data_IF_465800072434
#
_entry.id   IF_465800072434
#
_cell.length_a   1.000
_cell.length_b   1.000
_cell.length_c   1.000
_cell.angle_alpha   90.00
_cell.angle_beta   90.00
_cell.angle_gamma   90.00
#
_symmetry.space_group_name_H-M   'P 1'
#
loop_
_entity.id
_entity.type
_entity.pdbx_description
1 polymer ?
#
# COMPACT_ATOMS: atom_id res chain seq x y z
N UNK A 1 29.21 -1.85 4.77
CA UNK A 1 28.42 -1.72 3.28
C UNK A 1 27.13 -0.99 3.61
N UNK A 2 27.27 0.58 3.57
CA UNK A 2 26.37 0.98 3.42
C UNK A 2 24.85 0.37 2.10
N UNK A 3 23.71 0.28 2.65
CA UNK A 3 22.97 -0.53 1.60
C UNK A 3 22.03 1.08 0.46
N UNK A 4 22.16 1.93 1.37
CA UNK A 4 21.87 3.02 0.11
C UNK A 4 22.70 3.26 -0.90
N UNK A 5 21.71 2.95 -2.19
CA UNK A 5 22.41 3.05 -3.74
C UNK A 5 22.24 1.61 -3.98
N UNK A 6 21.99 1.29 -3.27
CA UNK A 6 21.95 -0.62 -3.51
C UNK A 6 21.10 -1.08 -4.16
N UNK A 7 21.41 -1.82 -5.83
CA UNK A 7 20.80 -1.88 -7.17
C UNK A 7 19.73 -3.15 -6.45
N UNK A 8 19.06 -3.80 -6.63
CA UNK A 8 18.71 -5.26 -6.72
C UNK A 8 18.29 -5.56 -7.59
N UNK A 9 18.55 -7.02 -7.83
CA UNK A 9 18.43 -7.99 -9.63
C UNK A 9 17.43 -7.08 -10.17
N UNK A 10 17.25 -6.95 -11.24
CA UNK A 10 15.92 -6.62 -12.19
C UNK A 10 15.17 -8.33 -12.30
N UNK A 11 14.16 -7.88 -12.76
CA UNK A 11 13.08 -9.06 -12.98
C UNK A 11 12.30 -8.60 -13.39
N UNK A 12 10.65 -9.52 -14.04
CA UNK A 12 10.03 -9.11 -14.98
C UNK A 12 8.60 -9.65 -13.70
N UNK A 13 7.54 -9.25 -14.27
CA UNK A 13 6.48 -9.63 -13.72
C UNK A 13 5.62 -9.92 -14.78
N UNK A 14 4.38 -10.93 -14.82
CA UNK A 14 3.43 -10.47 -15.93
C UNK A 14 2.09 -10.57 -15.15
N UNK A 15 1.03 -10.00 -15.61
CA UNK A 15 0.12 -9.71 -15.18
C UNK A 15 -1.01 -10.13 -16.36
N UNK A 16 -1.38 -11.84 -15.71
CA UNK A 16 -2.24 -12.20 -16.52
C UNK A 16 -3.82 -12.01 -16.32
N UNK A 17 -4.72 -12.08 -17.34
CA UNK A 17 -6.05 -11.87 -16.88
C UNK A 17 -6.72 -12.36 -15.81
N UNK A 18 -6.33 -13.41 -15.71
CA UNK A 18 -7.32 -14.80 -13.88
C UNK A 18 -6.52 -14.07 -12.75
N UNK A 19 -5.22 -13.24 -13.15
CA UNK A 19 -4.28 -12.40 -11.81
C UNK A 19 -5.43 -10.95 -11.68
N UNK A 20 -5.46 -10.32 -12.69
CA UNK A 20 -6.29 -9.15 -12.77
C UNK A 20 -7.72 -9.81 -11.80
N UNK A 21 -8.65 -10.50 -12.25
CA UNK A 21 -9.74 -10.52 -11.83
C UNK A 21 -9.51 -11.29 -10.31
N UNK A 22 -8.52 -12.13 -9.97
CA UNK A 22 -8.31 -12.40 -8.35
C UNK A 22 -7.88 -11.20 -7.46
N UNK A 23 -6.95 -10.18 -8.40
CA UNK A 23 -6.70 -8.63 -7.36
C UNK A 23 -7.62 -8.17 -7.36
N UNK A 24 -8.84 -7.80 -8.14
CA UNK A 24 -10.05 -6.96 -8.13
C UNK A 24 -10.48 -7.89 -6.54
N UNK A 25 -11.02 -9.13 -6.46
CA UNK A 25 -11.18 -10.02 -5.67
C UNK A 25 -10.70 -9.39 -4.14
N UNK A 26 -9.67 -9.69 -4.44
CA UNK A 26 -8.66 -9.43 -3.14
C UNK A 26 -8.50 -8.21 -2.47
N UNK A 27 -8.47 -7.05 -3.27
CA UNK A 27 -8.50 -5.67 -3.29
C UNK A 27 -10.36 -5.01 -2.79
N UNK A 28 -11.05 -5.74 -2.67
CA UNK A 28 -12.31 -5.28 -2.64
C UNK A 28 -13.34 -4.33 -3.73
N UNK A 29 -12.83 -4.60 -4.76
CA UNK A 29 -13.13 -3.62 -6.17
C UNK A 29 -14.02 -4.54 -7.12
N UNK A 30 -15.22 -3.27 -7.63
CA UNK A 30 -15.37 -4.19 -8.75
C UNK A 30 -14.83 -5.10 -9.52
N UNK A 31 -15.14 -6.02 -10.48
CA UNK A 31 -14.17 -6.65 -11.49
C UNK A 31 -14.03 -5.35 -12.87
N UNK A 32 -13.07 -5.88 -13.57
CA UNK A 32 -12.87 -4.62 -14.69
C UNK A 32 -11.63 -5.21 -15.65
N UNK A 33 -11.65 -4.90 -16.63
CA UNK A 33 -10.60 -5.06 -17.81
C UNK A 33 -9.27 -4.28 -17.00
N UNK A 34 -9.76 -3.00 -16.51
CA UNK A 34 -8.51 -2.40 -16.15
C UNK A 34 -8.29 -2.76 -14.93
N UNK A 35 -6.46 -3.22 -14.74
CA UNK A 35 -5.79 -2.99 -13.74
C UNK A 35 -6.17 -2.24 -12.48
N UNK A 36 -6.65 -2.74 -11.43
CA UNK A 36 -6.14 -1.91 -10.17
C UNK A 36 -5.13 -1.26 -9.53
N UNK A 37 -5.25 -0.14 -9.57
CA UNK A 37 -4.36 1.03 -9.37
C UNK A 37 -2.84 0.59 -8.63
N UNK A 38 -3.39 -0.36 -7.35
CA UNK A 38 -2.34 -0.82 -6.34
C UNK A 38 -1.79 -2.19 -6.77
N UNK A 39 -2.71 -2.77 -8.16
CA UNK A 39 -1.64 -3.91 -8.61
C UNK A 39 0.29 -3.13 -8.88
N UNK A 40 0.14 -2.25 -9.20
CA UNK A 40 1.51 -2.17 -9.46
C UNK A 40 2.11 -2.58 -8.10
N UNK A 41 1.98 -1.90 -6.58
CA UNK A 41 2.68 -2.48 -5.83
C UNK A 41 2.84 -4.00 -5.89
N UNK A 42 2.11 -5.07 -6.51
CA UNK A 42 1.89 -6.50 -6.91
C UNK A 42 3.21 -6.59 -7.58
N UNK A 43 3.15 -6.42 -8.85
CA UNK A 43 3.60 -5.93 -9.83
C UNK A 43 5.52 -5.89 -9.45
N UNK A 44 5.77 -4.53 -8.75
CA UNK A 44 6.92 -4.28 -8.08
C UNK A 44 7.66 -5.84 -7.43
N UNK A 45 6.61 -5.92 -6.32
CA UNK A 45 7.16 -6.71 -4.98
C UNK A 45 7.61 -8.20 -6.14
N UNK A 46 6.85 -9.09 -7.48
CA UNK A 46 6.53 -9.65 -7.94
C UNK A 46 7.81 -10.27 -9.07
N UNK A 47 8.22 -8.83 -9.27
CA UNK A 47 9.11 -8.34 -10.34
C UNK A 47 10.41 -8.36 -10.06
N UNK A 48 11.04 -7.89 -9.13
CA UNK A 48 12.26 -7.57 -8.23
C UNK A 48 12.82 -9.18 -8.56
N UNK A 49 13.89 -9.02 -8.91
CA UNK A 49 14.79 -10.36 -9.25
C UNK A 49 14.75 -11.45 -8.25
N UNK A 50 14.65 -11.07 -6.54
CA UNK A 50 14.60 -11.49 -5.73
C UNK A 50 13.29 -12.29 -4.59
N UNK A 51 12.95 -13.28 -4.32
CA UNK A 51 11.98 -13.26 -3.33
C UNK A 51 11.51 -11.51 -1.97
N UNK A 52 10.75 -12.04 -1.46
CA UNK A 52 10.30 -10.69 -0.52
C UNK A 52 11.42 -11.35 0.61
N UNK A 53 11.59 -12.86 0.99
CA UNK A 53 12.17 -13.52 2.15
C UNK A 53 14.09 -13.15 2.24
N UNK A 54 14.35 -13.08 0.63
CA UNK A 54 15.32 -12.43 0.28
C UNK A 54 16.05 -11.15 0.45
N UNK A 55 14.64 -10.28 0.19
CA UNK A 55 14.64 -8.69 0.43
C UNK A 55 15.04 -8.96 1.74
N UNK A 56 14.22 -9.64 2.89
CA UNK A 56 14.47 -8.95 4.31
C UNK A 56 15.97 -9.46 4.74
N UNK A 57 15.95 -10.26 3.87
CA UNK A 57 17.48 -11.06 4.21
C UNK A 57 18.96 -10.03 4.31
N UNK A 58 18.41 -9.34 2.53
CA UNK A 58 19.36 -8.36 2.61
C UNK A 58 19.26 -7.09 3.46
N UNK A 59 18.52 -6.76 4.53
CA UNK A 59 17.93 -5.72 5.30
C UNK A 59 18.40 -6.03 6.56
N UNK A 60 19.23 -7.22 6.84
CA UNK A 60 20.02 -8.02 8.11
C UNK A 60 18.13 -8.44 8.89
N UNK A 61 17.21 -9.15 8.41
CA UNK A 61 16.62 -9.37 9.10
C UNK A 61 15.71 -10.63 8.22
N UNK A 62 15.15 -11.38 8.82
CA UNK A 62 13.90 -12.82 8.72
C UNK A 62 12.64 -12.00 8.66
N UNK A 63 11.64 -12.90 7.33
CA UNK A 63 10.40 -12.93 7.80
C UNK A 63 9.99 -12.85 9.35
N UNK A 64 10.39 -13.79 9.76
CA UNK A 64 10.11 -13.93 11.65
C UNK A 64 10.52 -12.89 12.53
N UNK A 65 11.48 -11.63 12.02
CA UNK A 65 11.34 -10.65 12.76
C UNK A 65 10.82 -10.10 12.91
N UNK A 66 9.30 -9.92 12.00
CA UNK A 66 8.16 -8.72 11.93
C UNK A 66 8.62 -7.65 10.65
N UNK A 67 9.16 -7.77 9.90
CA UNK A 67 9.40 -6.57 9.33
C UNK A 67 8.13 -6.34 8.67
N UNK A 68 7.80 -4.98 8.70
CA UNK A 68 6.68 -4.03 8.22
C UNK A 68 6.86 -2.85 7.25
N UNK A 69 5.87 -3.19 6.34
CA UNK A 69 5.65 -2.16 5.29
C UNK A 69 4.76 -1.01 6.15
N UNK A 70 5.74 0.33 6.40
CA UNK A 70 5.33 1.65 7.04
C UNK A 70 4.35 2.16 6.34
N UNK A 71 4.89 2.91 4.92
CA UNK A 71 4.79 3.77 4.10
C UNK A 71 4.80 3.28 2.50
N UNK A 72 3.85 3.64 1.90
CA UNK A 72 4.01 3.13 0.07
C UNK A 72 3.65 4.12 -0.59
N UNK A 73 4.48 4.75 -1.38
CA UNK A 73 3.46 5.33 -2.93
C UNK A 73 3.61 4.41 -3.86
N UNK A 74 2.60 4.91 -4.86
CA UNK A 74 2.66 4.61 -6.20
C UNK A 74 2.31 5.61 -7.03
N UNK A 75 3.43 5.77 -8.14
CA UNK A 75 2.73 7.03 -9.39
C UNK A 75 2.57 6.22 -10.54
N UNK A 76 1.51 5.99 -11.39
CA UNK A 76 1.16 5.81 -12.79
C UNK A 76 1.34 6.52 -13.37
N UNK A 77 2.40 6.36 -14.62
CA UNK A 77 2.87 7.33 -15.17
C UNK A 77 1.88 7.10 -16.59
N UNK A 78 1.42 5.69 -16.81
CA UNK A 78 0.13 5.47 -17.83
C UNK A 78 -0.55 4.28 -16.98
N UNK A 79 -1.71 3.80 -17.54
CA UNK A 79 -2.55 2.83 -17.08
C UNK A 79 -1.80 1.47 -16.79
N UNK A 80 -2.47 0.93 -15.95
CA UNK A 80 -1.61 -0.56 -16.30
C UNK A 80 -2.27 -1.46 -17.18
N UNK A 81 -1.86 -2.21 -17.78
CA UNK A 81 -2.86 -3.49 -18.77
C UNK A 81 -2.25 -4.86 -18.08
N UNK A 82 -4.11 -5.40 -18.32
CA UNK A 82 -3.55 -7.17 -18.45
C UNK A 82 -3.01 -7.31 -19.87
N UNK A 83 -2.51 -9.03 -19.25
CA UNK A 83 -1.77 -9.65 -20.38
C UNK A 83 -0.62 -9.00 -21.29
N UNK A 84 0.29 -8.04 -19.99
CA UNK A 84 1.36 -7.43 -20.57
C UNK A 84 2.61 -7.86 -19.32
N UNK A 85 4.03 -7.69 -20.21
CA UNK A 85 5.37 -7.86 -19.05
C UNK A 85 5.23 -6.90 -18.77
N UNK A 86 6.20 -6.53 -17.20
CA UNK A 86 6.84 -5.69 -16.67
C UNK A 86 7.63 -5.86 -16.39
N UNK A 87 8.98 -5.06 -16.78
CA UNK A 87 10.04 -5.09 -16.49
C UNK A 87 10.11 -4.34 -15.09
N UNK A 88 11.10 -4.95 -14.27
CA UNK A 88 11.38 -4.22 -12.50
C UNK A 88 12.35 -3.80 -12.05
N UNK A 89 13.10 -2.66 -12.12
CA UNK A 89 14.41 -2.14 -11.38
C UNK A 89 14.33 -1.74 -10.15
N UNK A 90 14.74 -2.28 -9.02
CA UNK A 90 14.65 -2.03 -7.15
C UNK A 90 15.58 -1.41 -7.29
N UNK A 91 15.99 -0.45 -6.66
CA UNK A 91 17.27 0.26 -5.82
C UNK A 91 16.86 0.94 -4.16
N UNK A 92 17.57 0.38 -3.24
CA UNK A 92 17.15 0.27 -2.04
C UNK A 92 17.83 2.31 -1.72
N UNK A 93 17.31 3.49 -1.60
CA UNK A 93 17.29 4.76 -1.52
C UNK A 93 17.76 4.97 -0.25
N UNK A 94 17.41 5.01 0.72
CA UNK A 94 17.86 5.09 1.73
C UNK A 94 17.55 4.14 2.97
N UNK A 95 18.60 4.19 4.23
CA UNK A 95 18.63 3.49 5.04
C UNK A 95 18.53 4.49 6.62
N UNK A 96 18.01 4.58 7.31
CA UNK A 96 17.71 5.14 8.38
C UNK A 96 17.35 4.70 10.02
N UNK A 97 18.43 4.55 10.70
CA UNK A 97 18.28 4.10 12.40
C UNK A 97 17.41 5.34 13.21
N UNK A 98 16.32 4.53 13.43
CA UNK A 98 15.14 5.37 13.93
C UNK A 98 14.72 4.18 15.48
N UNK A 99 14.29 4.96 16.38
CA UNK A 99 13.87 4.36 17.62
C UNK A 99 12.52 4.84 18.07
N UNK A 100 10.99 3.62 17.88
CA UNK A 100 9.76 4.31 18.44
C UNK A 100 9.88 3.41 19.43
N UNK A 101 8.85 4.34 20.68
CA UNK A 101 8.65 3.56 21.50
C UNK A 101 7.85 2.52 21.65
N UNK A 102 7.40 2.19 20.38
CA UNK A 102 6.44 0.35 20.27
C UNK A 102 7.21 -0.77 20.08
N UNK A 103 8.40 -0.38 19.16
CA UNK A 103 9.25 -1.43 18.16
C UNK A 103 10.49 -1.15 18.54
N UNK A 104 10.93 -0.28 19.41
CA UNK A 104 12.48 -0.10 20.09
C UNK A 104 13.68 0.41 18.75
N UNK A 105 14.61 -0.03 19.06
CA UNK A 105 15.14 0.53 17.55
C UNK A 105 14.82 -0.30 16.33
N UNK A 106 14.82 0.18 15.11
CA UNK A 106 14.61 -0.43 13.99
C UNK A 106 14.99 0.77 12.61
N UNK A 107 15.80 0.26 11.56
CA UNK A 107 15.67 0.85 10.13
C UNK A 107 14.67 1.03 9.99
N UNK A 108 14.76 1.96 9.47
CA UNK A 108 13.19 2.65 8.11
C UNK A 108 14.62 2.46 7.15
N UNK A 109 13.76 1.75 6.13
CA UNK A 109 14.44 1.67 4.92
C UNK A 109 13.27 1.89 3.74
N UNK A 110 13.99 2.74 2.47
CA UNK A 110 13.11 3.41 1.62
C UNK A 110 14.05 2.68 -0.04
N UNK A 111 12.74 1.75 -0.25
CA UNK A 111 13.17 0.84 -1.45
C UNK A 111 12.29 1.52 -2.43
N UNK A 112 12.72 2.07 -4.10
CA UNK A 112 11.85 2.06 -5.22
C UNK A 112 12.32 1.04 -5.69
N UNK A 113 10.96 1.27 -6.40
CA UNK A 113 10.95 -0.16 -7.43
C UNK A 113 10.11 0.79 -9.31
N UNK A 114 10.85 0.95 -10.29
CA UNK A 114 10.71 1.55 -11.38
C UNK A 114 10.16 -0.05 -12.82
N UNK A 115 9.11 0.49 -12.57
CA UNK A 115 8.28 -0.53 -13.68
C UNK A 115 8.24 -0.13 -14.92
N UNK A 116 8.68 -0.64 -15.94
CA UNK A 116 8.46 -0.37 -17.61
C UNK A 116 7.46 -1.42 -18.36
N UNK A 117 7.52 -1.61 -19.44
CA UNK A 117 6.51 -2.40 -20.12
C UNK A 117 6.72 -1.65 -21.40
N UNK A 118 6.93 -2.86 -22.68
CA UNK A 118 7.45 -2.09 -23.74
C UNK A 118 8.37 -1.28 -24.01
N UNK A 119 9.06 -1.41 -23.10
CA UNK A 119 10.68 -0.18 -22.94
C UNK A 119 10.18 1.24 -22.37
N UNK A 120 8.90 1.31 -21.73
CA UNK A 120 8.24 3.08 -21.29
C UNK A 120 8.11 2.46 -20.45
N UNK A 121 8.42 4.09 -19.25
CA UNK A 121 8.01 3.66 -17.93
C UNK A 121 6.47 3.61 -17.29
N UNK A 122 5.94 2.93 -16.84
CA UNK A 122 4.53 2.35 -16.81
C UNK A 122 4.39 2.81 -15.17
N UNK A 123 4.55 2.83 -13.72
CA UNK A 123 4.79 3.44 -12.71
C UNK A 123 6.10 3.14 -12.15
N UNK A 124 6.03 4.19 -10.80
CA UNK A 124 6.89 3.83 -10.04
C UNK A 124 6.23 3.64 -8.44
N UNK A 125 6.79 2.60 -7.40
CA UNK A 125 6.74 2.45 -6.57
C UNK A 125 7.75 2.91 -5.29
N UNK A 126 7.21 3.14 -4.57
CA UNK A 126 8.14 3.63 -3.01
C UNK A 126 7.76 3.12 -2.05
N UNK A 127 8.30 1.88 -1.54
CA UNK A 127 7.77 1.51 -0.24
C UNK A 127 8.74 1.40 1.09
N UNK A 128 8.32 2.12 2.07
CA UNK A 128 9.25 2.53 2.73
C UNK A 128 8.76 0.72 4.05
N UNK A 129 10.11 0.19 4.72
CA UNK A 129 10.19 -0.39 5.41
C UNK A 129 10.43 -0.27 6.77
N UNK A 130 9.74 -0.66 7.98
CA UNK A 130 10.49 -0.45 9.55
C UNK A 130 10.95 -2.18 9.70
N UNK A 131 12.07 -2.42 9.96
CA UNK A 131 13.19 -3.40 10.12
C UNK A 131 13.01 -3.58 11.65
N UNK A 132 12.79 -3.92 12.53
CA UNK A 132 13.17 -4.34 13.76
C UNK A 132 14.43 -4.42 13.98
N UNK A 133 15.11 -3.87 15.10
CA UNK A 133 16.26 -4.48 15.13
C UNK A 133 16.92 -5.17 17.12
N UNK A 134 15.68 -4.94 16.90
CA UNK A 134 15.79 -5.83 18.98
C UNK A 134 14.38 -6.85 18.80
N UNK A 135 14.61 -8.19 19.25
CA UNK A 135 13.48 -9.24 19.73
C UNK A 135 12.24 -8.51 20.30
N UNK A 136 10.78 -8.43 19.82
CA UNK A 136 9.72 -8.07 20.10
C UNK A 136 9.71 -8.48 22.04
N UNK A 137 9.63 -7.33 22.70
CA UNK A 137 8.29 -7.93 24.05
C UNK A 137 7.68 -8.49 24.01
N UNK A 138 7.22 -9.48 24.83
CA UNK A 138 5.97 -9.76 24.37
C UNK A 138 4.62 -8.56 24.57
N UNK A 139 4.57 -8.15 23.71
CA UNK A 139 2.71 -7.22 24.51
C UNK A 139 2.91 -6.18 23.14
N UNK A 140 4.12 -5.97 22.45
CA UNK A 140 4.19 -4.43 21.05
C UNK A 140 3.00 -4.57 20.67
N UNK A 141 1.87 -4.09 20.57
CA UNK A 141 0.64 -3.21 19.22
C UNK A 141 1.02 -2.85 18.74
N UNK A 142 0.97 -2.59 17.59
CA UNK A 142 1.17 -1.65 16.70
C UNK A 142 0.35 -0.22 16.68
N UNK A 143 0.73 0.24 17.03
CA UNK A 143 0.41 1.89 17.13
C UNK A 143 1.42 3.17 17.18
N UNK A 144 1.12 3.78 15.62
CA UNK A 144 2.49 4.85 16.21
C UNK A 144 1.70 5.99 16.97
N UNK A 145 2.20 6.35 17.63
CA UNK A 145 2.09 7.64 18.69
C UNK A 145 1.73 8.95 17.64
N UNK A 146 0.87 9.68 17.86
CA UNK A 146 0.23 10.65 17.21
C UNK A 146 1.83 11.77 17.36
N UNK A 147 2.06 12.42 16.46
CA UNK A 147 3.10 13.47 16.77
C UNK A 147 1.85 14.48 16.78
N UNK A 148 1.77 15.37 17.96
CA UNK A 148 0.80 16.03 18.51
C UNK A 148 1.09 17.16 17.27
N UNK A 149 0.40 17.69 15.88
CA UNK A 149 0.87 18.70 14.78
C UNK A 149 -0.85 18.61 14.75
N UNK A 150 -2.00 18.73 15.46
CA UNK A 150 -3.07 19.00 14.65
C UNK A 150 -3.75 20.69 15.18
N UNK A 151 -2.51 21.57 15.16
CA UNK A 151 -2.19 22.76 15.29
C UNK A 151 -2.60 23.89 14.47
N UNK A 152 -3.74 24.00 13.04
CA UNK A 152 -4.06 24.63 12.21
C UNK A 152 -4.70 24.02 11.11
N UNK A 153 -5.14 23.05 11.22
CA UNK A 153 -6.05 22.31 9.61
C UNK A 153 -7.25 22.75 10.16
N UNK A 154 -7.56 24.31 9.28
CA UNK A 154 -8.76 24.44 9.08
C UNK A 154 -9.54 23.37 8.04
N UNK A 155 -10.95 23.11 8.86
CA UNK A 155 -11.52 22.24 8.16
C UNK A 155 -12.32 22.84 7.08
N UNK A 156 -11.03 23.01 5.78
CA UNK A 156 -11.99 23.48 4.62
C UNK A 156 -13.51 22.57 4.30
N UNK A 157 -14.91 23.30 5.04
CA UNK A 157 -15.76 22.46 4.27
C UNK A 157 -16.03 22.75 2.32
N UNK A 158 -16.58 22.00 1.95
CA UNK A 158 -17.02 22.14 0.87
C UNK A 158 -15.95 21.13 -1.16
N UNK A 159 -16.13 19.93 -0.13
CA UNK A 159 -16.01 18.73 -1.78
C UNK A 159 -17.22 17.78 -1.24
N UNK A 160 -17.46 16.99 -2.28
CA UNK A 160 -18.22 15.55 -1.90
C UNK A 160 -17.28 15.10 -0.68
N UNK A 161 -17.58 14.63 0.17
CA UNK A 161 -17.29 13.73 0.86
C UNK A 161 -17.05 12.57 0.58
N UNK A 162 -15.74 11.61 0.83
CA UNK A 162 -16.06 10.12 -0.07
C UNK A 162 -16.26 9.14 1.03
N UNK A 163 -17.36 9.22 1.39
CA UNK A 163 -17.75 7.93 2.47
C UNK A 163 -17.93 6.64 1.88
N UNK A 164 -17.16 5.98 1.83
CA UNK A 164 -17.00 5.18 1.46
C UNK A 164 -17.44 3.84 2.42
N UNK A 165 -18.32 2.74 2.13
CA UNK A 165 -19.01 2.04 2.76
C UNK A 165 -18.47 0.95 4.12
N UNK A 166 -18.69 0.75 4.68
CA UNK A 166 -18.03 -0.35 5.62
C UNK A 166 -17.28 -1.59 4.95
N UNK A 167 -16.12 -2.11 5.35
CA UNK A 167 -15.78 -3.33 4.11
C UNK A 167 -14.98 -4.16 5.61
N UNK A 168 -16.12 -5.53 5.61
CA UNK A 168 -15.27 -6.18 6.16
C UNK A 168 -14.32 -7.01 5.68
N UNK A 169 -13.07 -7.55 6.48
CA UNK A 169 -11.60 -7.86 6.05
C UNK A 169 -12.17 -9.31 5.91
N UNK A 170 -12.38 -10.11 4.90
CA UNK A 170 -12.42 -11.28 4.60
C UNK A 170 -10.86 -12.23 4.72
N UNK A 171 -10.99 -13.17 5.53
CA UNK A 171 -9.41 -14.09 5.68
C UNK A 171 -9.49 -14.91 4.36
N UNK A 172 -10.49 -14.93 3.42
CA UNK A 172 -10.36 -16.03 2.43
C UNK A 172 -9.19 -14.87 0.97
N UNK A 173 -9.96 -13.74 1.25
CA UNK A 173 -9.12 -12.33 0.26
C UNK A 173 -8.27 -12.39 0.62
N UNK A 174 -7.52 -12.22 1.63
CA UNK A 174 -6.21 -12.18 2.57
C UNK A 174 -5.26 -13.27 1.69
N UNK A 175 -5.87 -14.75 1.52
CA UNK A 175 -5.56 -15.35 1.43
C UNK A 175 -5.10 -15.50 -0.15
N UNK A 176 -5.97 -15.18 -1.13
CA UNK A 176 -5.69 -14.79 -2.29
C UNK A 176 -4.75 -14.32 -3.02
N UNK A 177 -4.64 -12.74 -1.85
CA UNK A 177 -3.39 -11.80 -1.78
C UNK A 177 -1.94 -12.46 -1.36
N UNK A 178 -2.38 -12.78 -0.75
CA UNK A 178 -1.09 -13.29 -0.01
C UNK A 178 -0.16 -14.34 -1.47
N UNK A 179 -1.21 -15.41 -1.88
CA UNK A 179 -0.73 -16.15 -3.53
C UNK A 179 -0.01 -14.92 -4.21
N UNK A 180 -1.12 -13.72 -4.67
CA UNK A 180 -0.66 -13.18 -5.60
C UNK A 180 0.80 -12.46 -5.61
N UNK A 181 1.13 -11.72 -3.89
CA UNK A 181 2.33 -11.25 -4.25
C UNK A 181 3.20 -12.23 -3.63
N UNK A 182 3.21 -13.55 -3.60
CA UNK A 182 4.39 -14.34 -3.14
C UNK A 182 4.94 -14.13 -2.36
N UNK A 183 3.74 -13.76 -1.17
CA UNK A 183 3.97 -13.22 0.34
C UNK A 183 4.28 -14.71 1.58
N UNK A 184 5.63 -15.09 1.88
CA UNK A 184 5.30 -16.25 2.74
C UNK A 184 5.22 -15.70 4.09
N UNK A 185 4.80 -14.45 4.02
CA UNK A 185 4.42 -13.71 5.58
C UNK A 185 3.62 -14.93 6.51
N UNK A 186 3.94 -15.78 6.87
CA UNK A 186 2.57 -16.40 8.21
C UNK A 186 1.63 -15.40 9.10
N UNK A 187 2.18 -14.17 9.14
CA UNK A 187 0.71 -13.30 9.52
C UNK A 187 -0.12 -13.31 9.44
N UNK A 188 -0.11 -13.21 8.42
CA UNK A 188 -1.08 -13.14 6.82
C UNK A 188 -2.39 -14.42 6.97
N UNK A 189 -1.91 -15.55 7.43
CA UNK A 189 -2.28 -16.62 7.05
C UNK A 189 -3.08 -17.30 8.36
N UNK A 190 -2.16 -17.19 9.55
CA UNK A 190 -1.78 -18.07 10.55
C UNK A 190 -2.21 -17.12 12.02
N UNK A 191 -3.20 -17.20 12.33
CA UNK A 191 -3.40 -16.26 13.57
C UNK A 191 -2.27 -16.62 15.00
N UNK A 192 -1.64 -18.13 15.15
CA UNK A 192 -0.99 -18.40 16.14
C UNK A 192 1.10 -17.94 15.79
N UNK A 193 0.86 -17.96 14.32
CA UNK A 193 2.02 -16.98 14.06
C UNK A 193 2.06 -15.92 14.63
N UNK A 194 0.47 -14.73 13.81
CA UNK A 194 0.97 -13.45 14.59
C UNK A 194 0.85 -13.25 16.24
N UNK A 195 0.38 -14.34 16.60
CA UNK A 195 0.71 -14.70 18.34
C UNK A 195 1.87 -14.65 18.76
N UNK A 196 2.41 -15.52 18.09
CA UNK A 196 3.92 -16.14 18.52
C UNK A 196 4.94 -14.54 18.49
N UNK A 197 4.57 -13.77 17.04
CA UNK A 197 5.29 -12.65 16.89
C UNK A 197 5.08 -11.38 17.84
N UNK A 198 3.91 -11.83 18.68
CA UNK A 198 3.82 -10.91 19.60
C UNK A 198 2.42 -9.35 18.93
N UNK A 199 2.52 -9.80 17.52
CA UNK A 199 1.81 -8.87 16.31
C UNK A 199 0.16 -8.58 16.48
N UNK A 200 -0.37 -9.60 16.52
CA UNK A 200 -1.64 -9.14 16.69
C UNK A 200 -2.36 -11.30 17.69
N UNK A 201 -3.96 -11.16 17.50
CA UNK A 201 -4.58 -12.49 18.12
C UNK A 201 -5.23 -12.98 16.82
N UNK A 202 -4.96 -12.31 15.82
CA UNK A 202 -6.07 -12.68 14.42
C UNK A 202 -4.73 -11.99 13.38
N UNK A 203 -5.05 -13.14 12.15
CA UNK A 203 -4.26 -12.44 11.00
C UNK A 203 -4.69 -10.96 10.56
N UNK A 204 -3.09 -10.62 10.20
CA UNK A 204 -2.92 -9.16 9.81
C UNK A 204 -3.51 -9.00 8.31
N UNK A 205 -4.28 -8.28 7.92
CA UNK A 205 -4.41 -7.99 6.74
C UNK A 205 -2.83 -7.26 5.97
N UNK A 206 -2.79 -7.69 4.55
CA UNK A 206 -1.45 -7.22 3.90
C UNK A 206 -1.57 -5.84 3.64
N UNK A 207 -0.58 -4.68 3.44
CA UNK A 207 -0.77 -3.14 3.37
C UNK A 207 -1.59 -3.28 2.26
N UNK A 208 -0.72 -3.42 0.81
CA UNK A 208 -1.60 -3.01 -0.03
C UNK A 208 -3.62 -3.59 -0.22
N UNK A 209 -3.64 -4.49 0.53
CA UNK A 209 -5.10 -4.61 0.22
C UNK A 209 -5.69 -3.57 1.10
N UNK A 210 -4.85 -2.91 2.04
CA UNK A 210 -5.09 -1.74 3.12
C UNK A 210 -5.62 -0.22 2.10
N UNK A 211 -4.44 -0.65 1.49
CA UNK A 211 -4.18 0.85 0.55
C UNK A 211 -5.26 0.85 -0.24
N UNK A 212 -5.55 -0.62 -1.38
CA UNK A 212 -6.88 -0.51 -1.95
C UNK A 212 -7.88 -0.04 -1.76
N UNK A 213 -8.48 -0.73 -0.39
CA UNK A 213 -9.91 0.11 0.11
C UNK A 213 -9.99 1.57 -0.13
N UNK A 214 -9.19 2.04 0.58
CA UNK A 214 -8.56 3.69 0.77
C UNK A 214 -8.88 3.79 -1.00
N UNK A 215 -8.02 3.58 -2.06
CA UNK A 215 -8.01 3.68 -3.34
C UNK A 215 -9.73 3.47 -4.08
N UNK A 216 -10.20 2.48 -3.77
CA UNK A 216 -11.54 2.16 -4.14
C UNK A 216 -12.68 3.38 -3.83
N UNK A 217 -12.28 4.05 -2.59
CA UNK A 217 -13.02 4.76 -1.50
C UNK A 217 -13.04 6.18 -2.75
N UNK A 218 -11.83 6.68 -2.73
CA UNK A 218 -11.45 7.92 -3.54
C UNK A 218 -12.13 7.65 -5.11
N UNK A 219 -12.09 6.30 -5.67
CA UNK A 219 -12.23 6.34 -7.14
C UNK A 219 -14.33 6.01 -7.29
N UNK A 220 -14.43 5.51 -6.48
CA UNK A 220 -15.98 5.48 -6.41
C UNK A 220 -16.58 7.15 -6.10
N UNK A 221 -15.75 8.23 -5.41
CA UNK A 221 -16.57 9.61 -5.31
C UNK A 221 -15.97 10.13 -6.67
N UNK A 222 -15.26 9.46 -7.28
CA UNK A 222 -14.85 10.30 -8.58
C UNK A 222 -15.06 9.01 -10.17
N UNK A 223 -16.41 9.01 -10.05
CA UNK A 223 -16.51 7.90 -11.37
C UNK A 223 -16.26 8.10 -12.68
N UNK A 224 -15.58 7.33 -13.24
CA UNK A 224 -14.48 7.44 -14.61
C UNK A 224 -13.16 8.31 -14.07
N UNK A 225 -13.09 8.58 -12.98
CA UNK A 225 -11.12 9.33 -12.69
C UNK A 225 -10.24 7.90 -12.71
N UNK A 226 -9.44 8.56 -13.26
CA UNK A 226 -8.01 7.54 -13.29
C UNK A 226 -7.30 8.34 -11.86
N UNK A 227 -7.06 7.40 -11.23
CA UNK A 227 -5.97 7.42 -10.03
C UNK A 227 -4.59 7.35 -10.61
N UNK A 228 -4.24 8.57 -10.59
CA UNK A 228 -3.03 8.67 -10.62
C UNK A 228 -1.44 8.59 -10.00
N UNK A 229 -1.58 8.68 -8.60
CA UNK A 229 -0.80 8.95 -7.54
C UNK A 229 -1.65 8.53 -6.44
N UNK A 230 -1.07 7.35 -5.56
CA UNK A 230 -1.30 7.16 -3.96
C UNK A 230 -0.60 6.99 -2.93
N UNK A 231 -0.46 7.90 -2.02
CA UNK A 231 1.11 7.78 -1.43
C UNK A 231 0.10 7.86 0.36
N UNK A 232 0.40 6.31 0.73
CA UNK A 232 -0.10 6.04 1.87
C UNK A 232 0.82 5.98 3.20
N UNK A 233 0.56 5.78 4.32
CA UNK A 233 1.30 5.86 5.71
C UNK A 233 0.06 4.73 6.53
N UNK A 234 0.87 3.51 6.49
CA UNK A 234 0.02 2.49 7.56
C UNK A 234 0.24 2.77 8.68
N UNK A 235 -0.67 3.25 9.81
CA UNK A 235 -0.58 3.88 11.39
C UNK A 235 -0.45 2.49 12.08
N UNK A 236 -1.86 1.54 11.76
CA UNK A 236 -2.31 0.41 12.35
C UNK A 236 -2.30 -0.83 11.58
N UNK A 237 -2.60 -2.02 12.62
CA UNK A 237 -2.80 -3.55 11.84
C UNK A 237 -4.73 -2.98 11.14
N UNK A 238 -4.37 -3.59 10.50
CA UNK A 238 -6.10 -4.08 10.33
C UNK A 238 -6.10 -5.98 10.40
N UNK A 239 -7.03 -6.32 11.07
CA UNK A 239 -6.90 -7.66 11.19
C UNK A 239 -7.71 -8.53 10.48
N UNK A 240 -8.28 -9.61 10.09
CA UNK A 240 -8.97 -10.56 9.85
C UNK A 240 -10.51 -10.62 10.11
N UNK A 241 -11.92 -9.78 9.74
CA UNK A 241 -12.73 -10.24 10.23
C UNK A 241 -13.31 -8.16 10.72
N UNK A 242 -11.91 -7.85 10.54
CA UNK A 242 -12.53 -6.23 11.04
C UNK A 242 -13.19 -5.21 10.02
N UNK A 243 -14.09 -4.26 10.75
CA UNK A 243 -14.62 -3.79 9.61
C UNK A 243 -14.00 -2.42 9.84
N UNK A 244 -13.90 -2.11 8.37
CA UNK A 244 -12.44 -1.05 8.34
C UNK A 244 -13.95 0.47 7.50
N UNK A 245 -13.71 1.78 7.93
CA UNK A 245 -14.51 2.51 7.40
C UNK A 245 -13.34 3.50 7.09
N UNK A 246 -13.93 4.07 5.88
CA UNK A 246 -13.02 5.32 5.51
C UNK A 246 -13.72 6.59 4.91
N UNK A 247 -12.82 7.19 4.88
CA UNK A 247 -13.37 8.81 4.57
C UNK A 247 -12.20 9.51 3.78
N UNK A 248 -12.47 10.80 3.01
CA UNK A 248 -12.01 11.93 2.22
C UNK A 248 -12.08 13.07 2.31
N UNK A 249 -11.64 14.11 1.97
CA UNK A 249 -11.47 15.29 1.60
C UNK A 249 -10.77 15.75 0.27
N UNK A 250 -11.12 16.46 -0.79
CA UNK A 250 -10.54 17.28 -1.83
C UNK A 250 -10.08 18.21 -0.90
N UNK A 251 -8.91 18.48 -1.08
CA UNK A 251 -7.87 19.16 -1.10
C UNK A 251 -7.49 20.51 -1.96
N UNK A 252 -7.45 20.20 -3.24
CA UNK A 252 -6.77 20.90 -4.30
C UNK A 252 -7.62 20.32 -5.81
N UNK A 253 -7.63 21.17 -6.59
CA UNK A 253 -8.19 20.91 -7.76
C UNK A 253 -7.10 21.77 -9.13
N UNK A 254 -6.61 21.33 -9.87
CA UNK A 254 -6.30 22.38 -10.72
C UNK A 254 -6.18 21.71 -12.25
N UNK A 255 -5.65 22.51 -13.44
CA UNK A 255 -5.71 21.67 -14.73
C UNK A 255 -4.46 21.84 -14.98
N UNK A 256 -4.05 20.77 -15.39
CA UNK A 256 -2.45 20.36 -16.23
C UNK A 256 -3.16 19.64 -17.15
N UNK A 257 -1.98 20.55 -18.39
CA UNK A 257 -2.23 19.55 -19.93
C UNK A 257 -3.58 19.51 -20.48
N UNK A 258 -4.67 20.55 -19.91
CA UNK A 258 -5.82 20.49 -20.08
C UNK A 258 -7.17 19.40 -19.89
N UNK A 259 -5.74 18.59 -18.28
CA UNK A 259 -7.02 17.41 -17.56
C UNK A 259 -7.21 18.24 -16.31
N UNK A 260 -8.36 17.87 -15.89
CA UNK A 260 -8.53 18.24 -14.53
C UNK A 260 -7.57 17.59 -13.56
N UNK A 261 -7.16 17.95 -12.51
CA UNK A 261 -6.61 17.03 -11.61
C UNK A 261 -7.27 17.51 -10.23
N UNK A 262 -7.56 16.45 -9.26
CA UNK A 262 -8.14 16.46 -7.99
C UNK A 262 -6.98 15.66 -7.04
N UNK A 263 -6.63 16.58 -6.41
CA UNK A 263 -5.76 15.63 -4.79
C UNK A 263 -7.08 15.79 -3.65
N UNK A 264 -6.51 14.74 -3.03
CA UNK A 264 -7.76 14.26 -1.69
C UNK A 264 -6.80 13.85 -0.79
N UNK A 265 -7.17 13.97 0.34
CA UNK A 265 -6.74 13.20 1.32
C UNK A 265 -7.53 12.13 1.87
N UNK A 266 -7.00 11.06 2.34
CA UNK A 266 -7.70 9.72 2.39
C UNK A 266 -7.54 9.13 3.77
N UNK A 267 -8.15 8.89 4.45
CA UNK A 267 -7.98 7.77 5.54
C UNK A 267 -8.73 6.31 5.68
N UNK A 268 -8.54 5.74 6.92
CA UNK A 268 -9.01 4.55 6.77
C UNK A 268 -8.61 4.56 8.61
N UNK A 269 -10.14 3.60 8.96
CA UNK A 269 -10.36 3.81 10.52
C UNK A 269 -11.01 2.46 10.52
N UNK A 270 -10.81 2.24 12.11
CA UNK A 270 -11.46 0.56 12.30
C UNK A 270 -12.39 1.00 13.62
N UNK A 271 -13.57 0.51 13.59
CA UNK A 271 -14.44 1.21 14.63
C UNK A 271 -13.92 0.25 15.74
N UNK A 272 -13.68 1.86 16.85
CA UNK A 272 -13.33 1.37 18.04
C UNK A 272 -12.03 1.23 18.24
N UNK A 273 -11.10 1.26 17.23
CA UNK A 273 -9.98 1.48 17.34
C UNK A 273 -9.30 2.81 16.45
N UNK A 274 -7.93 3.46 16.88
CA UNK A 274 -7.02 4.54 15.67
C UNK A 274 -7.10 4.32 14.55
N UNK A 275 -7.37 5.34 14.41
CA UNK A 275 -7.38 5.49 12.74
C UNK A 275 -5.71 4.36 11.62
N UNK A 276 -6.29 3.67 10.78
CA UNK A 276 -5.28 2.27 10.48
C UNK A 276 -4.59 2.85 9.18
N UNK A 277 -4.55 4.02 8.68
CA UNK A 277 -4.18 4.55 6.93
C UNK A 277 -4.17 6.21 7.31
N UNK A 278 -3.25 6.63 6.91
CA UNK A 278 -3.66 7.76 6.09
C UNK A 278 -2.94 8.20 5.04
N UNK A 279 -3.59 8.79 3.93
CA UNK A 279 -2.51 9.49 2.58
C UNK A 279 -2.93 10.10 1.90
N UNK A 280 -2.69 10.23 0.86
CA UNK A 280 -2.93 11.23 -0.10
C UNK A 280 -3.05 10.65 -1.70
N UNK A 281 -4.68 11.09 -2.39
CA UNK A 281 -4.51 10.33 -3.31
C UNK A 281 -4.96 11.55 -4.92
N UNK A 282 -3.96 11.45 -5.83
CA UNK A 282 -4.29 12.17 -6.98
C UNK A 282 -5.15 11.51 -8.15
N UNK A 283 -6.20 11.90 -8.28
CA UNK A 283 -6.93 11.49 -9.70
C UNK A 283 -6.99 12.83 -10.95
N UNK A 284 -7.30 12.19 -12.21
CA UNK A 284 -6.98 12.67 -13.58
C UNK A 284 -8.73 12.31 -13.69
N UNK A 285 -9.77 13.49 -13.53
CA UNK A 285 -10.72 13.71 -14.29
C UNK A 285 -10.94 12.93 -15.86
N UNK A 286 -12.10 12.32 -15.91
CA UNK A 286 -12.72 12.03 -17.73
C UNK A 286 -12.76 13.71 -18.27
N UNK A 287 -12.97 13.81 -19.69
CA UNK A 287 -12.47 14.67 -20.55
C UNK A 287 -14.19 15.68 -20.04
N UNK A 288 -14.43 16.66 -19.80
CA UNK A 288 -15.39 17.10 -19.41
C UNK A 288 -16.34 16.88 -21.05
N UNK A 289 -17.41 16.15 -21.35
CA UNK A 289 -17.61 16.53 -23.05
C UNK A 289 -18.48 18.37 -23.01
N UNK A 290 -17.33 18.83 -23.41
CA UNK A 290 -18.56 19.89 -23.44
C UNK A 290 -19.29 19.66 -24.92
N UNK A 291 -21.07 19.37 -24.26
CA UNK A 291 -21.91 19.31 -24.65
C UNK A 291 -22.88 20.86 -24.51
#
# INVERSE_FOLDING_TARGET
MGLAGHRLPPGSARLEPYQNWLLHDAFYSPPGPEPHPVAAFVLANRGIGISLADLFRLFGSEIDDGPLLAESSIELHRPLAEDADYEVRGVVESVERRRSRRIGPFDRITCRFDLFSGGAPAATVTNVFAIPREPKGRGAVWTEERGTSDEGRQHLKSGPEASGGEIRVDPARMKTLALLLADPNPIHLDAAAARRLGVADRPVNQGPSTMAIAANMVLAAFPGARLVSLRTRLLGLVLAGDSVEGGGSVVDREILDGQERVRCQVHLDVPGRDRVLEGEAVLVLPASDNR
#
